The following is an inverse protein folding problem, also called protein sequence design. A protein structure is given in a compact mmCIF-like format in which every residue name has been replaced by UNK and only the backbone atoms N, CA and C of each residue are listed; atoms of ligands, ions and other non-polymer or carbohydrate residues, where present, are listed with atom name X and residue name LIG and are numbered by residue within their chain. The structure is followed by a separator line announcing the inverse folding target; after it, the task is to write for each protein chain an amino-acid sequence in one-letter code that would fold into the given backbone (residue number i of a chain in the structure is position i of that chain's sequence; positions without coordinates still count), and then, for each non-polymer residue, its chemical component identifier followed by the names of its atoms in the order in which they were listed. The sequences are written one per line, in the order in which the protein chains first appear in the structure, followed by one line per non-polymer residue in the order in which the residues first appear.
data_IF_090490253464
#
_entry.id   IF_090490253464
#
_cell.length_a   1.000
_cell.length_b   1.000
_cell.length_c   1.000
_cell.angle_alpha   90.00
_cell.angle_beta   90.00
_cell.angle_gamma   90.00
#
_symmetry.space_group_name_H-M   'P 1'
#
loop_
_entity.id
_entity.type
_entity.pdbx_description
1 polymer ?
#
# COMPACT_ATOMS: atom_id res chain seq x y z
N UNK A 1 20.64 -26.12 7.19
CA UNK A 1 19.90 -25.20 7.66
C UNK A 1 19.46 -24.38 6.05
N UNK A 2 18.36 -25.00 6.06
CA UNK A 2 17.56 -24.53 4.58
C UNK A 2 17.62 -23.24 4.93
N UNK A 3 18.04 -21.99 4.09
CA UNK A 3 17.77 -21.13 3.66
C UNK A 3 16.46 -21.56 3.00
N UNK A 4 14.87 -20.90 3.46
CA UNK A 4 13.87 -21.07 2.83
C UNK A 4 13.99 -19.25 1.86
N UNK A 5 14.98 -19.43 0.77
CA UNK A 5 14.44 -18.22 -0.02
C UNK A 5 13.37 -18.37 -0.51
N UNK A 6 11.94 -17.52 0.32
CA UNK A 6 10.99 -17.06 -0.45
C UNK A 6 11.01 -16.28 -1.38
N UNK A 7 10.66 -16.53 -2.65
CA UNK A 7 10.51 -15.41 -3.88
C UNK A 7 9.44 -13.98 -3.26
N UNK A 8 10.49 -13.22 -2.91
CA UNK A 8 9.66 -11.95 -2.86
C UNK A 8 9.00 -11.47 -4.11
N UNK A 9 7.64 -11.79 -3.46
CA UNK A 9 6.01 -11.47 -4.50
C UNK A 9 6.47 -9.50 -4.32
N UNK A 10 6.79 -9.07 -5.85
CA UNK A 10 6.61 -7.93 -5.87
C UNK A 10 5.44 -7.16 -5.18
N UNK A 11 4.37 -7.85 -5.22
CA UNK A 11 2.66 -7.63 -4.54
C UNK A 11 2.80 -7.60 -3.23
N UNK A 12 4.18 -8.22 -2.62
CA UNK A 12 3.94 -7.49 -0.99
C UNK A 12 4.84 -6.17 -0.88
N UNK A 13 5.20 -5.56 -1.51
CA UNK A 13 5.67 -4.23 -1.46
C UNK A 13 5.15 -3.51 -2.00
N UNK A 14 5.24 -2.22 -1.08
CA UNK A 14 3.92 -0.76 -1.20
C UNK A 14 4.78 -0.19 -2.25
N UNK A 15 4.47 0.14 -3.24
CA UNK A 15 4.87 0.72 -4.25
C UNK A 15 5.30 2.14 -3.94
N UNK A 16 5.08 2.37 -3.08
CA UNK A 16 5.30 4.50 -2.83
C UNK A 16 6.73 4.41 -1.66
N UNK A 17 6.39 3.30 -1.17
CA UNK A 17 7.99 3.32 0.41
C UNK A 17 9.32 2.35 -0.70
N UNK A 18 8.38 0.95 -1.14
CA UNK A 18 9.16 -0.08 -1.12
C UNK A 18 9.62 -0.83 0.10
N UNK A 19 8.53 -0.57 0.91
CA UNK A 19 8.83 -1.14 2.00
C UNK A 19 7.55 -2.38 2.00
N UNK A 20 7.58 -3.62 2.99
CA UNK A 20 6.77 -4.51 3.16
C UNK A 20 4.92 -3.29 3.55
N UNK A 21 4.03 -4.07 2.30
CA UNK A 21 2.99 -3.20 2.67
C UNK A 21 1.55 -3.84 3.10
N UNK A 22 2.00 -4.50 4.18
CA UNK A 22 1.44 -5.66 5.49
C UNK A 22 -0.14 -6.34 4.28
N UNK A 23 -0.23 -6.65 3.39
CA UNK A 23 -1.14 -7.43 2.69
C UNK A 23 -1.38 -8.79 3.20
N UNK A 24 -2.46 -8.67 4.15
CA UNK A 24 -2.82 -10.03 4.99
C UNK A 24 -2.98 -11.35 3.61
N UNK A 25 -3.20 -11.01 2.83
CA UNK A 25 -3.83 -11.90 1.51
C UNK A 25 -3.03 -12.86 0.96
N UNK A 26 -1.80 -11.73 1.12
CA UNK A 26 -0.33 -12.45 0.62
C UNK A 26 -0.25 -13.11 1.40
N UNK A 27 0.01 -12.98 2.71
CA UNK A 27 0.99 -13.76 3.81
C UNK A 27 -0.55 -14.97 4.38
N UNK A 28 -1.63 -15.25 3.35
CA UNK A 28 -2.29 -16.48 3.97
C UNK A 28 -3.57 -16.40 4.65
N UNK A 29 -3.59 -14.72 4.96
CA UNK A 29 -5.29 -14.79 5.85
C UNK A 29 -6.19 -14.03 5.15
N UNK A 30 -7.30 -14.03 5.62
CA UNK A 30 -8.35 -13.47 4.98
C UNK A 30 -8.53 -12.11 4.45
N UNK A 31 -9.12 -11.56 3.41
CA UNK A 31 -8.94 -9.87 3.48
C UNK A 31 -9.85 -9.30 4.29
N UNK A 32 -10.65 -10.02 5.08
CA UNK A 32 -11.33 -9.52 6.33
C UNK A 32 -10.39 -8.65 7.22
N UNK A 33 -9.40 -9.68 7.93
CA UNK A 33 -8.07 -9.46 8.53
C UNK A 33 -6.81 -8.53 7.87
N UNK A 34 -7.01 -8.12 6.80
CA UNK A 34 -6.22 -6.95 6.11
C UNK A 34 -6.46 -5.43 6.66
N UNK A 35 -5.30 -4.81 7.47
CA UNK A 35 -5.27 -3.33 7.76
C UNK A 35 -6.20 -2.92 6.22
N UNK A 36 -5.86 -2.81 5.35
CA UNK A 36 -6.85 -2.35 4.07
C UNK A 36 -8.22 -2.25 4.04
N UNK A 37 -8.97 -3.44 4.34
CA UNK A 37 -10.53 -3.76 5.42
C UNK A 37 -10.79 -2.37 6.24
N UNK A 38 -9.81 -1.87 6.85
CA UNK A 38 -10.28 -1.68 8.34
C UNK A 38 -9.91 0.39 8.00
N UNK A 39 -9.70 0.59 7.41
CA UNK A 39 -9.43 1.80 7.02
C UNK A 39 -9.81 2.53 5.91
N UNK A 40 -10.15 4.26 5.64
CA UNK A 40 -10.78 4.51 4.51
C UNK A 40 -9.80 5.07 3.85
N UNK A 41 -9.77 5.29 2.17
CA UNK A 41 -8.95 5.83 1.16
C UNK A 41 -9.14 6.89 1.25
N UNK A 42 -8.09 7.91 0.82
CA UNK A 42 -8.63 9.69 0.35
C UNK A 42 -8.59 9.69 -1.19
N UNK A 43 -9.62 10.48 -1.46
CA UNK A 43 -10.36 10.63 -2.87
C UNK A 43 -8.52 10.72 -4.01
N UNK A 44 -9.23 9.67 -4.96
CA UNK A 44 -8.57 9.19 -5.74
C UNK A 44 -8.16 9.82 -6.25
N UNK A 45 -8.04 11.52 -7.04
CA UNK A 45 -7.31 12.73 -7.05
C UNK A 45 -6.39 12.74 -6.15
N UNK A 46 -6.05 12.84 -4.34
CA UNK A 46 -4.98 12.69 -4.07
C UNK A 46 -3.82 11.58 -4.08
N UNK A 47 -3.97 10.72 -5.04
CA UNK A 47 -3.33 9.45 -6.17
C UNK A 47 -3.01 10.07 -6.92
N UNK A 48 -3.19 10.94 -7.56
CA UNK A 48 -2.51 11.13 -8.69
C UNK A 48 -1.04 11.23 -9.27
N UNK A 49 -0.63 10.32 -10.23
CA UNK A 49 0.66 9.87 -10.75
C UNK A 49 -0.07 8.73 -11.39
N UNK A 50 0.84 8.66 -12.72
CA UNK A 50 -0.01 7.23 -13.38
C UNK A 50 0.05 6.25 -11.99
N UNK A 51 -0.85 5.66 -12.09
CA UNK A 51 -1.11 4.64 -10.81
C UNK A 51 -0.68 2.93 -11.93
N UNK A 52 0.45 2.88 -11.92
CA UNK A 52 1.26 1.80 -13.15
C UNK A 52 0.41 0.76 -12.39
N UNK A 53 -0.77 -0.05 -13.39
CA UNK A 53 -1.60 -0.89 -13.11
C UNK A 53 -1.16 -1.63 -11.07
N UNK A 54 -1.58 -0.93 -10.41
CA UNK A 54 -0.67 -1.21 -9.00
C UNK A 54 -1.77 -2.78 -8.67
N UNK A 55 -0.48 -3.51 -9.04
CA UNK A 55 -0.75 -4.81 -9.08
C UNK A 55 0.05 -5.01 -7.30
N UNK A 56 0.24 -4.68 -6.33
CA UNK A 56 0.39 -4.03 -4.60
C UNK A 56 -0.38 -3.28 -4.42
N UNK A 57 -0.94 -3.79 -2.87
CA UNK A 57 -1.27 -2.55 -1.75
C UNK A 57 0.17 -1.65 -1.71
N UNK A 58 -0.93 -0.68 -1.27
CA UNK A 58 0.01 1.07 -0.37
C UNK A 58 0.14 0.43 1.04
N UNK A 59 1.22 0.43 1.82
CA UNK A 59 1.35 -0.10 2.93
C UNK A 59 0.27 1.55 4.38
N UNK A 60 0.38 0.69 5.37
CA UNK A 60 -1.10 1.52 6.36
C UNK A 60 -0.02 2.87 6.62
N UNK A 61 1.71 2.78 6.82
CA UNK A 61 2.05 4.36 7.10
C UNK A 61 1.97 5.48 5.94
N UNK A 62 2.11 4.94 4.45
CA UNK A 62 1.94 5.53 3.38
C UNK A 62 -0.09 6.06 3.32
N UNK A 63 -0.79 5.23 3.53
CA UNK A 63 -1.78 5.72 3.31
C UNK A 63 -2.83 7.04 4.62
N UNK A 64 -1.71 6.54 5.53
CA UNK A 64 -1.90 8.21 6.64
C UNK A 64 -1.50 9.51 6.09
N UNK A 65 -0.39 9.05 5.08
CA UNK A 65 0.68 10.22 5.11
C UNK A 65 -0.37 10.91 3.91
N UNK A 66 -0.78 10.49 2.88
CA UNK A 66 -1.87 10.32 1.70
C UNK A 66 -3.04 11.31 2.70
N UNK A 67 -3.65 10.71 3.55
CA UNK A 67 -4.80 11.43 4.30
C UNK A 67 -4.01 12.79 4.74
N UNK A 68 -3.46 12.89 5.20
CA UNK A 68 -2.77 14.35 6.16
C UNK A 68 -2.71 15.26 4.80
N UNK A 69 -1.89 14.21 4.07
CA UNK A 69 -1.53 15.53 2.26
C UNK A 69 -3.15 15.97 2.32
N UNK A 70 -4.10 15.40 1.99
CA UNK A 70 -5.00 15.24 1.83
C UNK A 70 -6.16 16.19 2.62
N UNK A 71 -5.97 16.37 3.80
CA UNK A 71 -6.50 17.11 4.84
C UNK A 71 -6.07 18.98 4.57
N UNK A 72 -4.56 18.82 4.68
CA UNK A 72 -3.51 19.92 4.90
C UNK A 72 -4.45 21.00 2.90
N UNK A 73 -4.78 19.88 1.91
CA UNK A 73 -5.10 20.54 0.22
C UNK A 73 -3.46 20.68 0.16
N UNK A 74 -2.53 19.71 -0.08
CA UNK A 74 -1.38 19.85 -0.35
C UNK A 74 -1.35 19.04 -1.94
N UNK A 75 -1.37 19.85 -3.00
CA UNK A 75 -1.12 18.97 -4.26
C UNK A 75 0.10 18.29 -4.66
N UNK A 76 0.75 17.41 -4.55
CA UNK A 76 1.56 16.14 -5.39
C UNK A 76 1.59 16.96 -6.73
N UNK A 77 3.26 17.62 -6.51
CA UNK A 77 3.82 18.09 -8.11
C UNK A 77 4.58 16.68 -8.53
N UNK A 78 3.82 16.10 -9.80
CA UNK A 78 4.33 15.00 -10.22
C UNK A 78 6.07 15.77 -11.12
#
# INVERSE_FOLDING_TARGET
MIVMTQSINKSDICPLCQRQNGCAVIEGKELKDCWCNHTTFPPKEVVKGEAPELKACICQSCIAKLKEEAELGLKRLD
#
